data_IF_370886977491
#
_entry.id   IF_370886977491
#
_cell.length_a   1.000
_cell.length_b   1.000
_cell.length_c   1.000
_cell.angle_alpha   90.00
_cell.angle_beta   90.00
_cell.angle_gamma   90.00
#
_symmetry.space_group_name_H-M   'P 1'
#
loop_
_entity.id
_entity.type
_entity.pdbx_description
1 polymer ?
#
# COMPACT_ATOMS: atom_id res chain seq x y z
N UNK A 1 2.91 12.63 9.98
CA UNK A 1 2.00 12.04 9.70
C UNK A 1 2.87 11.31 8.73
N UNK A 2 2.81 9.90 8.51
CA UNK A 2 3.62 9.22 7.77
C UNK A 2 3.54 8.77 6.60
N UNK A 3 4.14 8.25 5.08
CA UNK A 3 3.95 7.72 4.00
C UNK A 3 4.77 6.61 3.59
N UNK A 4 3.91 5.79 3.52
CA UNK A 4 4.73 4.09 3.55
C UNK A 4 4.08 3.30 2.37
N UNK A 5 5.38 3.35 1.19
CA UNK A 5 4.34 2.16 0.68
C UNK A 5 5.53 1.08 0.88
N UNK A 6 4.55 0.10 0.72
CA UNK A 6 5.22 -1.32 1.08
C UNK A 6 4.60 -2.30 0.10
N UNK A 7 5.66 -3.12 -0.43
CA UNK A 7 5.56 -4.38 -1.95
C UNK A 7 4.91 -5.75 -1.22
N UNK A 8 4.37 -6.23 -2.06
CA UNK A 8 4.04 -7.69 -1.34
C UNK A 8 2.97 -7.60 -0.38
N UNK A 9 2.21 -6.65 -0.01
CA UNK A 9 1.03 -6.98 1.32
C UNK A 9 0.21 -8.21 1.35
N UNK A 10 0.36 -8.85 0.11
CA UNK A 10 -0.94 -9.80 0.06
C UNK A 10 -0.71 -10.76 1.13
N UNK A 11 0.55 -11.16 1.44
CA UNK A 11 0.56 -11.91 2.50
C UNK A 11 1.56 -11.84 3.33
N UNK A 12 2.05 -12.50 4.63
CA UNK A 12 3.34 -12.71 5.51
C UNK A 12 3.47 -11.35 5.83
N UNK A 13 4.96 -11.06 5.99
CA UNK A 13 5.44 -9.86 6.64
C UNK A 13 4.80 -8.47 6.32
N UNK A 14 4.82 -8.44 4.90
CA UNK A 14 4.09 -7.24 3.92
C UNK A 14 2.62 -6.77 4.86
N UNK A 15 2.34 -8.13 5.04
CA UNK A 15 0.54 -7.84 5.13
C UNK A 15 0.70 -7.64 6.68
N UNK A 16 1.24 -7.98 7.70
CA UNK A 16 1.00 -7.68 9.14
C UNK A 16 1.99 -5.91 9.24
N UNK A 17 2.70 -5.64 8.34
CA UNK A 17 3.12 -4.42 8.66
C UNK A 17 2.57 -3.19 7.81
N UNK A 18 1.40 -4.11 7.34
CA UNK A 18 0.57 -2.84 6.50
C UNK A 18 -1.06 -2.83 7.79
N UNK A 19 -1.32 -3.92 8.39
CA UNK A 19 -1.76 -4.26 9.58
C UNK A 19 -1.16 -3.19 10.86
N UNK A 20 0.24 -2.98 11.14
CA UNK A 20 0.85 -2.36 12.37
C UNK A 20 0.81 -1.11 12.09
N UNK A 21 1.88 -0.27 10.96
CA UNK A 21 1.45 0.80 10.12
C UNK A 21 0.27 1.87 10.15
N UNK A 22 -0.65 1.03 10.04
CA UNK A 22 -2.12 1.24 9.70
C UNK A 22 -2.81 1.86 11.24
N UNK A 23 -2.21 1.07 11.68
CA UNK A 23 -3.17 1.44 13.29
C UNK A 23 -3.04 3.10 13.48
N UNK A 24 -1.83 3.63 13.40
CA UNK A 24 -1.96 5.14 13.34
C UNK A 24 -2.98 5.72 12.17
N UNK A 25 -4.25 6.60 12.26
CA UNK A 25 -4.58 6.92 11.48
C UNK A 25 -4.13 8.10 10.73
N UNK A 26 -3.20 8.25 11.16
CA UNK A 26 -2.67 9.81 10.95
C UNK A 26 -1.52 9.10 9.52
N UNK A 27 -1.48 7.94 9.19
CA UNK A 27 -0.14 7.34 8.45
C UNK A 27 -1.07 7.25 7.45
N UNK A 28 -0.41 7.61 6.13
CA UNK A 28 -1.10 6.98 4.92
C UNK A 28 -0.49 5.46 4.43
N UNK A 29 -0.66 4.64 4.21
CA UNK A 29 0.14 3.07 3.92
C UNK A 29 -0.23 2.94 2.44
N UNK A 30 0.42 2.30 1.77
CA UNK A 30 -0.28 2.15 0.25
C UNK A 30 0.53 0.53 0.01
N UNK A 31 -0.13 -0.27 -0.43
CA UNK A 31 0.42 -1.99 -0.16
C UNK A 31 0.17 -1.86 -1.90
N UNK A 32 1.28 -2.53 -2.52
CA UNK A 32 1.24 -2.67 -3.67
C UNK A 32 1.06 -4.11 -3.68
N UNK A 33 0.52 -4.79 -4.90
CA UNK A 33 -0.23 -6.29 -4.78
C UNK A 33 -0.31 -6.60 -6.64
N UNK A 34 -0.48 -7.70 -6.70
CA UNK A 34 -0.26 -8.11 -7.94
C UNK A 34 -2.12 -8.66 -8.55
N UNK A 35 -2.64 -8.82 -7.52
CA UNK A 35 -4.18 -8.87 -7.50
C UNK A 35 -4.89 -7.97 -6.30
N UNK A 36 -5.38 -7.20 -7.05
CA UNK A 36 -6.14 -6.01 -5.73
C UNK A 36 -7.22 -6.50 -5.43
N UNK A 37 -8.03 -6.68 -6.35
CA UNK A 37 -9.62 -7.29 -5.40
C UNK A 37 -9.84 -7.98 -4.24
N UNK A 38 -8.80 -9.20 -4.54
CA UNK A 38 -8.56 -10.20 -3.63
C UNK A 38 -8.17 -9.96 -1.88
N UNK A 39 -7.20 -8.59 -2.18
CA UNK A 39 -6.25 -8.05 -1.03
C UNK A 39 -7.18 -6.96 -0.78
N UNK A 40 -7.83 -5.98 -1.30
CA UNK A 40 -9.38 -5.55 -0.86
C UNK A 40 -9.88 -5.89 0.09
N UNK A 41 -10.62 -6.95 -0.61
CA UNK A 41 -11.38 -7.91 0.01
C UNK A 41 -10.83 -8.69 1.59
N UNK A 42 -9.55 -9.04 1.29
CA UNK A 42 -8.92 -9.54 2.84
C UNK A 42 -8.74 -8.29 3.74
N UNK A 43 -8.13 -7.10 3.24
CA UNK A 43 -8.01 -6.28 4.29
C UNK A 43 -9.21 -5.37 4.90
N UNK A 44 -10.45 -5.01 3.82
CA UNK A 44 -11.33 -4.85 4.47
C UNK A 44 -12.10 -5.84 5.54
N UNK A 45 -12.00 -7.23 5.02
CA UNK A 45 -12.72 -8.19 6.19
C UNK A 45 -11.70 -8.28 7.49
N UNK A 46 -10.37 -7.95 7.66
CA UNK A 46 -9.15 -8.14 8.76
C UNK A 46 -8.98 -7.48 9.30
N UNK A 47 -8.71 -6.11 8.63
CA UNK A 47 -8.43 -4.46 8.88
C UNK A 47 -9.15 -3.58 8.93
N UNK A 48 -10.20 -3.61 7.90
CA UNK A 48 -11.04 -2.68 8.40
C UNK A 48 -10.77 -1.00 7.87
N UNK A 49 -9.55 -0.59 7.70
CA UNK A 49 -9.29 1.37 7.91
C UNK A 49 -8.96 1.46 6.89
N UNK A 50 -9.42 3.55 6.75
CA UNK A 50 -9.46 3.66 5.54
C UNK A 50 -8.19 4.47 5.25
N UNK A 51 -6.88 4.45 5.53
CA UNK A 51 -6.00 5.01 5.87
C UNK A 51 -5.00 4.08 5.08
N UNK A 52 -5.56 3.21 4.55
CA UNK A 52 -4.96 2.00 3.92
C UNK A 52 -5.13 1.74 1.78
N UNK A 53 -4.11 1.93 1.17
CA UNK A 53 -4.72 2.16 0.13
C UNK A 53 -3.65 1.35 -0.64
N UNK A 54 -5.03 -0.08 -1.36
CA UNK A 54 -3.92 -1.15 -2.13
C UNK A 54 -3.71 -0.61 -4.01
N UNK A 55 -2.57 -0.73 -4.01
CA UNK A 55 -2.89 -0.20 -5.82
C UNK A 55 -2.14 -1.41 -6.32
N UNK A 56 -2.87 -2.09 -7.40
CA UNK A 56 -2.33 -2.86 -7.99
C UNK A 56 -0.96 -2.40 -9.05
N UNK A 57 0.20 -3.30 -8.83
CA UNK A 57 1.19 -2.97 -9.02
C UNK A 57 2.10 -4.94 -9.62
N UNK A 58 2.75 -4.74 -10.42
CA UNK A 58 3.91 -6.02 -10.37
C UNK A 58 5.15 -5.29 -10.46
N UNK A 59 6.29 -5.94 -9.61
CA UNK A 59 7.12 -4.98 -9.33
C UNK A 59 8.39 -5.67 -10.49
N UNK A 60 8.27 -5.99 -11.02
CA UNK A 60 8.45 -6.73 -12.34
C UNK A 60 8.21 -6.22 -13.82
N UNK A 61 7.06 -5.11 -13.46
CA UNK A 61 6.43 -4.20 -14.81
C UNK A 61 7.03 -3.03 -14.73
N UNK A 62 7.82 -2.18 -15.28
CA UNK A 62 7.89 -0.67 -14.86
C UNK A 62 6.91 0.20 -15.11
N UNK A 63 6.40 -0.04 -16.05
CA UNK A 63 4.97 0.71 -16.85
C UNK A 63 4.09 0.61 -15.32
N UNK A 64 3.42 -0.59 -14.75
CA UNK A 64 2.91 -0.47 -13.56
C UNK A 64 3.27 -0.23 -12.40
N UNK A 65 4.79 0.54 -12.18
CA UNK A 65 5.27 0.92 -10.78
C UNK A 65 5.32 2.45 -11.52
N UNK A 66 5.32 3.37 -12.22
CA UNK A 66 5.21 3.79 -12.92
C UNK A 66 4.08 4.89 -12.52
N UNK A 67 2.84 4.10 -12.92
CA UNK A 67 1.43 4.33 -12.37
C UNK A 67 0.95 4.18 -11.17
N UNK A 68 1.68 3.64 -10.41
CA UNK A 68 1.64 3.43 -8.84
C UNK A 68 2.22 4.39 -8.39
N UNK A 69 3.54 4.96 -8.50
CA UNK A 69 4.06 5.82 -7.88
C UNK A 69 3.62 7.34 -8.81
N UNK A 70 3.02 7.33 -9.24
CA UNK A 70 1.51 8.47 -9.63
C UNK A 70 0.91 8.76 -8.71
N UNK A 71 0.11 7.73 -8.26
CA UNK A 71 -1.21 7.48 -7.62
C UNK A 71 -0.71 7.65 -6.23
N UNK A 72 0.60 7.51 -5.66
CA UNK A 72 1.33 7.78 -4.34
C UNK A 72 1.36 9.24 -4.60
N UNK A 73 1.89 9.51 -5.24
CA UNK A 73 2.39 11.36 -5.49
C UNK A 73 0.64 12.02 -4.89
N UNK A 74 -0.07 11.77 -6.35
CA UNK A 74 -1.28 12.57 -6.12
C UNK A 74 -1.86 12.40 -4.86
N UNK A 75 -1.63 11.51 -4.16
CA UNK A 75 -2.42 11.34 -2.40
C UNK A 75 -0.89 11.88 -1.61
N UNK A 76 -0.33 12.12 -1.90
CA UNK A 76 1.04 12.43 -0.51
C UNK A 76 1.70 13.60 -0.69
N UNK A 77 1.16 14.85 -2.18
CA UNK A 77 1.12 15.64 -2.80
C UNK A 77 2.58 15.38 -2.72
N UNK A 78 3.25 14.79 -3.99
CA UNK A 78 4.95 14.00 -4.29
C UNK A 78 5.93 13.78 -3.51
N UNK A 79 5.39 13.68 -2.57
CA UNK A 79 6.30 13.06 -1.43
C UNK A 79 6.38 11.87 -0.50
N UNK A 80 7.07 10.99 -0.42
CA UNK A 80 7.21 10.04 0.31
C UNK A 80 8.13 9.33 1.03
N UNK A 81 7.89 9.02 2.50
CA UNK A 81 8.65 9.25 3.37
C UNK A 81 9.30 7.21 3.70
N UNK A 82 8.80 6.34 3.43
CA UNK A 82 9.29 5.48 3.31
C UNK A 82 8.81 4.18 2.15
N UNK A 83 9.93 3.30 1.77
CA UNK A 83 9.53 2.20 0.70
C UNK A 83 10.36 1.00 1.46
N UNK A 84 9.27 0.03 1.94
CA UNK A 84 9.49 -1.25 2.32
C UNK A 84 9.54 -2.14 1.18
N UNK A 85 10.29 -2.65 0.53
CA UNK A 85 10.34 -3.98 -0.93
C UNK A 85 10.72 -4.93 -0.38
#
# INVERSE_FOLDING_TARGET
MSSYVISGVSRGIGFELLRQLSENPANSVFGLVRNKAAVETKVAAEIGRSNIYIIQADTTDPDALKKAAQVVSEKTNGTLDYIIA
#
